data_IF_756023415577
#
_entry.id   IF_756023415577
#
_cell.length_a   1.000
_cell.length_b   1.000
_cell.length_c   1.000
_cell.angle_alpha   90.00
_cell.angle_beta   90.00
_cell.angle_gamma   90.00
#
_symmetry.space_group_name_H-M   'P 1'
#
loop_
_entity.id
_entity.type
_entity.pdbx_description
1 polymer ?
2 non-polymer ?
3 non-polymer ?
4 non-polymer ?
5 non-polymer ?
6 non-polymer ?
7 non-polymer ?
8 non-polymer ?
9 water ?
#
# COMPACT_ATOMS: atom_id res chain seq x y z
N UNK A 2 8.53 27.74 7.11
CA UNK A 2 7.82 28.58 6.08
C UNK A 2 7.82 27.90 4.71
N UNK A 3 8.57 26.80 4.55
CA UNK A 3 8.63 25.92 3.33
C UNK A 3 9.26 26.69 2.17
N UNK A 4 10.53 26.42 1.81
CA UNK A 4 11.12 27.02 0.60
C UNK A 4 10.40 26.64 -0.70
N UNK A 5 10.57 27.44 -1.76
CA UNK A 5 10.31 27.04 -3.16
C UNK A 5 11.28 25.91 -3.53
N UNK A 6 10.95 25.12 -4.55
CA UNK A 6 11.57 23.82 -4.89
C UNK A 6 13.06 24.05 -5.17
N UNK A 7 13.35 24.96 -6.10
CA UNK A 7 14.70 25.28 -6.59
C UNK A 7 15.57 25.75 -5.41
N UNK A 8 14.99 26.47 -4.46
CA UNK A 8 15.66 26.95 -3.23
C UNK A 8 15.99 25.77 -2.31
N UNK A 9 15.05 24.83 -2.18
CA UNK A 9 15.18 23.64 -1.31
C UNK A 9 16.23 22.66 -1.87
N UNK A 10 16.34 22.55 -3.19
CA UNK A 10 17.18 21.52 -3.87
C UNK A 10 18.60 22.05 -4.08
N UNK A 11 19.59 21.17 -3.87
CA UNK A 11 21.02 21.44 -4.02
C UNK A 11 21.43 21.69 -5.46
N UNK A 12 20.68 21.26 -6.47
CA UNK A 12 21.09 21.51 -7.87
C UNK A 12 19.90 21.39 -8.80
N UNK A 13 20.02 21.90 -10.04
CA UNK A 13 19.06 21.63 -11.09
C UNK A 13 19.31 20.25 -11.69
N UNK A 14 18.40 19.78 -12.53
CA UNK A 14 18.55 18.56 -13.35
C UNK A 14 19.61 18.86 -14.42
N UNK A 15 20.74 18.14 -14.45
CA UNK A 15 21.74 18.36 -15.50
C UNK A 15 21.14 18.21 -16.91
N UNK A 16 21.67 18.94 -17.88
CA UNK A 16 21.21 18.94 -19.29
C UNK A 16 21.44 17.54 -19.87
N UNK A 17 22.49 16.85 -19.42
CA UNK A 17 22.91 15.50 -19.88
C UNK A 17 21.88 14.43 -19.47
N UNK A 18 21.35 14.52 -18.25
CA UNK A 18 20.31 13.56 -17.77
C UNK A 18 19.11 13.66 -18.71
N UNK A 19 18.76 14.87 -19.16
CA UNK A 19 17.53 15.13 -19.96
C UNK A 19 17.73 14.58 -21.38
N UNK A 20 18.90 14.83 -21.97
CA UNK A 20 19.33 14.24 -23.26
C UNK A 20 19.20 12.72 -23.19
N UNK A 21 19.65 12.08 -22.10
CA UNK A 21 19.56 10.62 -21.89
C UNK A 21 18.09 10.19 -21.74
N UNK A 22 17.31 10.94 -20.97
CA UNK A 22 15.89 10.67 -20.70
C UNK A 22 15.11 10.60 -22.02
N UNK A 23 15.37 11.53 -22.95
CA UNK A 23 14.58 11.68 -24.21
C UNK A 23 14.92 10.56 -25.21
N UNK A 24 16.06 9.90 -25.07
CA UNK A 24 16.53 8.82 -25.97
C UNK A 24 15.97 7.46 -25.53
N UNK A 25 15.41 7.37 -24.31
CA UNK A 25 14.94 6.09 -23.72
C UNK A 25 13.72 6.36 -22.83
N UNK A 26 12.65 6.85 -23.46
CA UNK A 26 11.38 7.20 -22.77
C UNK A 26 10.59 5.95 -22.33
N UNK A 27 10.75 4.80 -22.98
CA UNK A 27 10.05 3.58 -22.51
C UNK A 27 10.60 3.16 -21.13
N UNK A 28 11.92 3.18 -20.92
CA UNK A 28 12.52 2.89 -19.60
C UNK A 28 12.06 3.91 -18.55
N UNK A 29 11.85 5.16 -18.96
CA UNK A 29 11.53 6.27 -18.04
C UNK A 29 10.12 6.06 -17.46
N UNK A 30 9.17 5.86 -18.36
CA UNK A 30 7.77 5.55 -18.02
C UNK A 30 7.73 4.35 -17.07
N UNK A 31 8.41 3.25 -17.36
CA UNK A 31 8.36 2.02 -16.52
C UNK A 31 8.87 2.42 -15.13
N UNK A 32 9.98 3.15 -15.07
CA UNK A 32 10.60 3.55 -13.79
C UNK A 32 9.73 4.57 -13.05
N UNK A 33 9.08 5.46 -13.77
CA UNK A 33 8.17 6.46 -13.15
C UNK A 33 7.06 5.67 -12.43
N UNK A 34 6.33 4.85 -13.18
CA UNK A 34 5.32 3.86 -12.71
C UNK A 34 5.81 3.14 -11.45
N UNK A 35 6.99 2.52 -11.49
CA UNK A 35 7.62 1.83 -10.33
C UNK A 35 7.79 2.81 -9.16
N UNK A 36 8.15 4.08 -9.40
CA UNK A 36 8.43 5.06 -8.32
C UNK A 36 7.11 5.47 -7.65
N UNK A 37 6.01 5.54 -8.43
CA UNK A 37 4.65 5.87 -7.88
C UNK A 37 4.25 4.74 -6.93
N UNK A 38 4.59 3.50 -7.29
CA UNK A 38 4.30 2.29 -6.50
C UNK A 38 5.14 2.27 -5.21
N UNK A 39 6.46 2.50 -5.31
CA UNK A 39 7.39 2.54 -4.13
C UNK A 39 6.98 3.66 -3.15
N UNK A 40 6.49 4.81 -3.62
CA UNK A 40 5.96 5.90 -2.77
C UNK A 40 4.82 5.35 -1.90
N UNK A 41 3.79 4.78 -2.54
CA UNK A 41 2.63 4.17 -1.86
C UNK A 41 3.14 3.11 -0.88
N UNK A 42 3.99 2.21 -1.35
CA UNK A 42 4.57 1.11 -0.55
C UNK A 42 5.34 1.67 0.67
N UNK A 43 6.18 2.69 0.45
CA UNK A 43 6.96 3.37 1.52
C UNK A 43 5.99 4.00 2.54
N UNK A 44 4.89 4.61 2.09
CA UNK A 44 3.92 5.24 3.01
C UNK A 44 3.29 4.15 3.89
N UNK A 45 3.06 2.97 3.33
CA UNK A 45 2.41 1.88 4.11
C UNK A 45 3.35 1.38 5.19
N UNK A 46 4.66 1.28 4.90
CA UNK A 46 5.69 0.82 5.85
C UNK A 46 5.83 1.80 7.02
N UNK A 47 5.64 3.10 6.79
CA UNK A 47 5.60 4.11 7.89
C UNK A 47 4.37 3.88 8.77
N UNK A 48 3.18 3.65 8.21
CA UNK A 48 1.95 3.34 8.98
C UNK A 48 2.23 2.11 9.85
N UNK A 49 2.82 1.05 9.30
CA UNK A 49 3.11 -0.20 10.05
C UNK A 49 4.06 0.11 11.22
N UNK A 50 5.12 0.88 11.00
CA UNK A 50 6.18 1.21 11.98
C UNK A 50 5.68 2.19 13.07
N UNK A 51 4.74 3.10 12.75
CA UNK A 51 4.29 4.22 13.62
C UNK A 51 2.78 4.13 13.79
N UNK A 52 2.32 2.96 14.21
CA UNK A 52 0.95 2.41 14.11
C UNK A 52 0.00 3.07 15.11
N UNK A 53 0.54 3.93 15.98
CA UNK A 53 -0.23 4.63 17.05
C UNK A 53 -0.02 6.16 16.94
N UNK A 54 0.70 6.65 15.94
CA UNK A 54 0.77 8.08 15.54
C UNK A 54 -0.41 8.43 14.62
N UNK A 55 -1.52 8.90 15.17
CA UNK A 55 -2.78 9.19 14.42
C UNK A 55 -2.55 10.23 13.31
N UNK A 56 -1.77 11.28 13.56
CA UNK A 56 -1.56 12.37 12.56
C UNK A 56 -0.76 11.81 11.37
N UNK A 57 0.06 10.79 11.60
CA UNK A 57 0.95 10.24 10.54
C UNK A 57 0.14 9.24 9.71
N UNK A 58 -0.56 8.32 10.37
CA UNK A 58 -1.25 7.18 9.69
C UNK A 58 -2.35 7.74 8.79
N UNK A 59 -3.02 8.83 9.17
CA UNK A 59 -4.07 9.50 8.35
C UNK A 59 -3.48 10.11 7.07
N UNK A 60 -2.44 10.95 7.22
CA UNK A 60 -1.71 11.56 6.08
C UNK A 60 -1.20 10.45 5.16
N UNK A 61 -0.51 9.44 5.71
CA UNK A 61 0.22 8.42 4.91
C UNK A 61 -0.79 7.56 4.11
N UNK A 62 -1.95 7.30 4.71
CA UNK A 62 -3.09 6.57 4.11
C UNK A 62 -3.59 7.34 2.87
N UNK A 63 -3.94 8.61 3.04
CA UNK A 63 -4.36 9.52 1.93
C UNK A 63 -3.24 9.60 0.90
N UNK A 64 -1.98 9.64 1.32
CA UNK A 64 -0.87 9.86 0.36
C UNK A 64 -0.71 8.58 -0.46
N UNK A 65 -0.82 7.44 0.20
CA UNK A 65 -0.65 6.12 -0.45
C UNK A 65 -1.70 5.98 -1.56
N UNK A 66 -2.92 6.46 -1.30
CA UNK A 66 -4.03 6.44 -2.30
C UNK A 66 -3.66 7.35 -3.46
N UNK A 67 -3.19 8.56 -3.18
CA UNK A 67 -2.74 9.50 -4.24
C UNK A 67 -1.71 8.77 -5.13
N UNK A 68 -0.73 8.12 -4.52
CA UNK A 68 0.41 7.52 -5.24
C UNK A 68 -0.10 6.37 -6.10
N UNK A 69 -1.11 5.65 -5.62
CA UNK A 69 -1.64 4.47 -6.35
C UNK A 69 -2.45 4.96 -7.55
N UNK A 70 -3.29 5.98 -7.42
CA UNK A 70 -3.97 6.65 -8.56
C UNK A 70 -2.90 6.94 -9.63
N UNK A 71 -1.82 7.65 -9.28
CA UNK A 71 -0.70 7.99 -10.20
C UNK A 71 -0.17 6.68 -10.83
N UNK A 72 0.07 5.66 -10.03
CA UNK A 72 0.60 4.36 -10.51
C UNK A 72 -0.30 3.78 -11.61
N UNK A 73 -1.63 3.94 -11.48
CA UNK A 73 -2.63 3.44 -12.44
C UNK A 73 -2.62 4.30 -13.72
N UNK A 74 -2.70 5.62 -13.56
CA UNK A 74 -2.60 6.63 -14.67
C UNK A 74 -1.41 6.29 -15.58
N UNK A 75 -0.26 5.98 -14.99
CA UNK A 75 1.02 5.72 -15.74
C UNK A 75 0.90 4.37 -16.47
N UNK A 76 0.24 3.38 -15.87
CA UNK A 76 -0.09 2.08 -16.52
C UNK A 76 -1.03 2.29 -17.73
N UNK A 77 -2.04 3.15 -17.59
CA UNK A 77 -2.96 3.58 -18.67
C UNK A 77 -2.09 4.06 -19.84
N UNK A 78 -1.30 5.13 -19.60
CA UNK A 78 -0.43 5.77 -20.61
C UNK A 78 0.47 4.70 -21.25
N UNK A 79 1.09 3.83 -20.45
CA UNK A 79 1.98 2.76 -20.97
C UNK A 79 1.25 1.89 -22.00
N UNK A 80 -0.02 1.54 -21.76
CA UNK A 80 -0.84 0.70 -22.68
C UNK A 80 -1.07 1.47 -23.99
N UNK A 81 -1.64 2.69 -23.93
CA UNK A 81 -1.89 3.57 -25.10
C UNK A 81 -0.66 3.54 -26.03
N UNK A 82 0.54 3.63 -25.46
CA UNK A 82 1.83 3.71 -26.21
C UNK A 82 2.47 2.32 -26.40
N UNK A 83 1.71 1.24 -26.23
CA UNK A 83 2.25 -0.13 -26.31
C UNK A 83 3.63 -0.25 -25.67
N UNK A 84 3.84 0.33 -24.49
CA UNK A 84 5.07 0.06 -23.66
C UNK A 84 4.84 -1.24 -22.91
N UNK A 85 5.75 -2.23 -23.04
CA UNK A 85 5.53 -3.55 -22.48
C UNK A 85 5.94 -3.58 -21.00
N UNK A 86 5.26 -4.42 -20.21
CA UNK A 86 5.53 -4.58 -18.75
C UNK A 86 6.86 -5.32 -18.62
N UNK A 87 7.95 -4.54 -18.65
CA UNK A 87 9.36 -4.99 -18.62
C UNK A 87 9.91 -4.78 -17.21
N UNK A 88 10.66 -5.74 -16.62
CA UNK A 88 11.29 -5.50 -15.32
C UNK A 88 12.46 -4.50 -15.33
N UNK A 89 12.30 -3.35 -14.65
CA UNK A 89 13.37 -2.33 -14.47
C UNK A 89 13.71 -2.29 -12.98
N UNK A 90 14.99 -2.43 -12.65
CA UNK A 90 15.49 -2.44 -11.25
C UNK A 90 15.46 -1.01 -10.69
N UNK A 91 15.51 -0.87 -9.36
CA UNK A 91 15.51 0.43 -8.65
C UNK A 91 16.88 1.10 -8.79
N UNK A 92 16.89 2.40 -9.11
CA UNK A 92 18.07 3.27 -9.05
C UNK A 92 18.63 3.36 -7.64
N UNK A 93 19.82 3.95 -7.50
CA UNK A 93 20.60 3.99 -6.25
C UNK A 93 20.06 5.10 -5.33
N UNK A 94 19.28 6.01 -5.90
CA UNK A 94 18.88 7.31 -5.31
C UNK A 94 18.12 7.11 -3.99
N UNK A 95 16.97 6.42 -4.04
CA UNK A 95 16.07 6.17 -2.89
C UNK A 95 16.82 5.42 -1.79
N UNK A 96 17.41 4.27 -2.10
CA UNK A 96 18.22 3.47 -1.14
C UNK A 96 19.39 4.32 -0.63
N UNK A 97 19.97 5.13 -1.52
CA UNK A 97 21.09 6.05 -1.23
C UNK A 97 20.75 6.99 -0.08
N UNK A 98 19.61 7.69 -0.16
CA UNK A 98 19.18 8.71 0.86
C UNK A 98 18.77 8.05 2.17
N UNK A 99 18.18 6.84 2.14
CA UNK A 99 17.71 6.15 3.36
C UNK A 99 18.92 5.73 4.20
N UNK A 100 20.05 5.41 3.56
CA UNK A 100 21.33 5.07 4.26
C UNK A 100 21.74 6.25 5.17
N UNK A 101 21.21 7.45 4.95
CA UNK A 101 21.51 8.63 5.81
C UNK A 101 20.72 8.62 7.12
N UNK A 102 19.61 7.87 7.21
CA UNK A 102 18.67 7.94 8.37
C UNK A 102 19.39 7.38 9.61
N UNK A 103 19.24 8.08 10.75
CA UNK A 103 19.79 7.68 12.07
C UNK A 103 18.94 6.55 12.64
N UNK A 104 19.53 5.73 13.51
CA UNK A 104 18.99 4.41 13.94
C UNK A 104 18.01 4.56 15.11
N UNK A 105 17.92 5.75 15.75
CA UNK A 105 17.19 5.97 17.03
C UNK A 105 16.04 7.00 16.88
N UNK A 106 14.97 6.81 17.66
CA UNK A 106 13.75 7.68 17.71
C UNK A 106 13.97 8.75 18.79
N UNK A 107 13.41 10.00 18.66
CA UNK A 107 12.50 10.39 17.59
C UNK A 107 13.14 11.07 16.36
N UNK A 108 14.41 10.83 16.09
CA UNK A 108 15.08 11.45 14.95
C UNK A 108 14.92 10.62 13.67
N UNK A 109 14.86 9.30 13.84
CA UNK A 109 14.71 8.33 12.71
C UNK A 109 13.47 8.66 11.87
N UNK A 110 12.37 9.10 12.50
CA UNK A 110 11.07 9.45 11.81
C UNK A 110 11.19 10.80 11.11
N UNK A 111 11.82 11.78 11.77
CA UNK A 111 12.09 13.14 11.22
C UNK A 111 12.94 13.01 9.94
N UNK A 112 14.03 12.25 10.01
CA UNK A 112 14.98 12.02 8.90
C UNK A 112 14.27 11.40 7.70
N UNK A 113 13.32 10.49 7.97
CA UNK A 113 12.57 9.70 6.95
C UNK A 113 11.62 10.64 6.21
N UNK A 114 10.97 11.56 6.94
CA UNK A 114 10.06 12.55 6.32
C UNK A 114 10.89 13.52 5.46
N UNK A 115 12.05 13.97 5.95
CA UNK A 115 12.90 14.91 5.16
C UNK A 115 13.28 14.23 3.83
N UNK A 116 13.82 13.00 3.88
CA UNK A 116 14.17 12.25 2.64
C UNK A 116 12.97 12.21 1.69
N UNK A 117 11.79 11.94 2.24
CA UNK A 117 10.51 11.96 1.51
C UNK A 117 10.31 13.31 0.87
N UNK A 118 10.54 14.39 1.61
CA UNK A 118 10.42 15.79 1.12
C UNK A 118 11.33 15.98 -0.10
N UNK A 119 12.57 15.50 -0.05
CA UNK A 119 13.58 15.66 -1.13
C UNK A 119 13.17 14.91 -2.39
N UNK A 120 12.69 13.67 -2.24
CA UNK A 120 12.32 12.79 -3.39
C UNK A 120 11.18 13.48 -4.16
N UNK A 121 10.19 13.98 -3.41
CA UNK A 121 8.99 14.70 -3.94
C UNK A 121 9.46 15.97 -4.66
N UNK A 122 10.27 16.77 -3.96
CA UNK A 122 10.79 18.05 -4.48
C UNK A 122 11.58 17.81 -5.76
N UNK A 123 12.47 16.82 -5.78
CA UNK A 123 13.30 16.52 -7.00
C UNK A 123 12.41 16.07 -8.17
N UNK A 124 11.40 15.23 -7.91
CA UNK A 124 10.45 14.71 -8.93
C UNK A 124 9.72 15.89 -9.57
N UNK A 125 9.26 16.84 -8.75
CA UNK A 125 8.61 18.09 -9.20
C UNK A 125 9.59 18.85 -10.11
N UNK A 126 10.81 19.11 -9.63
CA UNK A 126 11.84 19.89 -10.39
C UNK A 126 12.13 19.18 -11.72
N UNK A 127 12.17 17.86 -11.70
CA UNK A 127 12.64 17.04 -12.85
C UNK A 127 11.52 16.91 -13.89
N UNK A 128 10.27 16.73 -13.46
CA UNK A 128 9.11 16.70 -14.39
C UNK A 128 9.08 18.00 -15.19
N UNK A 129 9.18 19.14 -14.49
CA UNK A 129 9.17 20.51 -15.06
C UNK A 129 10.33 20.70 -16.02
N UNK A 130 11.51 20.12 -15.73
CA UNK A 130 12.69 20.19 -16.63
C UNK A 130 12.40 19.41 -17.92
N UNK A 131 11.54 18.39 -17.86
CA UNK A 131 11.23 17.50 -19.00
C UNK A 131 10.11 18.04 -19.86
N UNK A 132 9.01 18.49 -19.23
CA UNK A 132 7.75 18.92 -19.91
C UNK A 132 8.09 19.53 -21.27
N UNK A 133 8.83 20.67 -21.34
CA UNK A 133 8.97 21.42 -22.60
C UNK A 133 9.49 20.61 -23.79
N UNK A 134 10.24 19.52 -23.54
CA UNK A 134 10.90 18.67 -24.57
C UNK A 134 10.08 17.42 -24.93
N UNK A 135 8.83 17.29 -24.45
CA UNK A 135 8.00 16.07 -24.64
C UNK A 135 6.85 16.36 -25.62
N UNK A 136 6.20 15.32 -26.14
CA UNK A 136 4.94 15.42 -26.93
C UNK A 136 3.83 16.01 -26.03
N UNK A 137 2.66 16.31 -26.59
CA UNK A 137 1.61 17.13 -25.91
C UNK A 137 0.93 16.29 -24.82
N UNK A 138 0.64 15.01 -25.10
CA UNK A 138 -0.11 14.11 -24.18
C UNK A 138 0.74 13.82 -22.94
N UNK A 139 2.02 13.51 -23.17
CA UNK A 139 3.01 13.21 -22.11
C UNK A 139 3.36 14.51 -21.38
N UNK A 140 3.49 15.62 -22.10
CA UNK A 140 3.74 16.97 -21.54
C UNK A 140 2.58 17.44 -20.67
N UNK A 141 1.34 17.27 -21.14
CA UNK A 141 0.09 17.62 -20.40
C UNK A 141 0.02 16.77 -19.13
N UNK A 142 0.38 15.48 -19.23
CA UNK A 142 0.30 14.49 -18.13
C UNK A 142 1.29 14.91 -17.02
N UNK A 143 2.57 15.01 -17.38
CA UNK A 143 3.68 15.37 -16.45
C UNK A 143 3.48 16.79 -15.91
N UNK A 144 2.87 17.71 -16.66
CA UNK A 144 2.50 19.06 -16.13
C UNK A 144 1.44 18.89 -15.03
N UNK A 145 0.47 17.98 -15.23
CA UNK A 145 -0.57 17.62 -14.24
C UNK A 145 0.01 17.12 -12.92
N UNK A 146 1.02 16.24 -12.98
CA UNK A 146 1.66 15.63 -11.78
C UNK A 146 2.46 16.68 -10.98
N UNK A 147 2.78 17.82 -11.59
CA UNK A 147 3.65 18.87 -11.01
C UNK A 147 3.06 19.43 -9.71
N UNK A 148 1.80 19.90 -9.73
CA UNK A 148 1.16 20.58 -8.57
C UNK A 148 1.04 19.62 -7.37
N UNK A 149 0.89 18.31 -7.62
CA UNK A 149 0.70 17.28 -6.56
C UNK A 149 2.06 16.88 -5.95
N UNK A 150 3.15 16.82 -6.75
CA UNK A 150 4.54 16.58 -6.25
C UNK A 150 4.96 17.71 -5.29
N UNK A 151 4.67 18.98 -5.64
CA UNK A 151 4.93 20.18 -4.80
C UNK A 151 4.15 20.05 -3.48
N UNK A 152 2.93 19.55 -3.56
CA UNK A 152 2.03 19.40 -2.38
C UNK A 152 2.57 18.27 -1.49
N UNK A 153 3.01 17.16 -2.08
CA UNK A 153 3.61 16.03 -1.32
C UNK A 153 4.93 16.47 -0.66
N UNK A 154 5.69 17.34 -1.33
CA UNK A 154 6.93 17.94 -0.78
C UNK A 154 6.60 18.79 0.45
N UNK A 155 5.64 19.72 0.32
CA UNK A 155 5.12 20.55 1.46
C UNK A 155 4.66 19.64 2.59
N UNK A 156 3.85 18.62 2.26
CA UNK A 156 3.24 17.67 3.22
C UNK A 156 4.30 16.95 4.05
N UNK A 157 5.26 16.29 3.40
CA UNK A 157 6.36 15.56 4.08
C UNK A 157 7.15 16.51 5.00
N UNK A 158 7.47 17.72 4.54
CA UNK A 158 8.27 18.69 5.35
C UNK A 158 7.45 19.21 6.54
N UNK A 159 6.19 19.62 6.32
CA UNK A 159 5.29 20.03 7.43
C UNK A 159 5.23 18.91 8.47
N UNK A 160 5.12 17.65 8.05
CA UNK A 160 4.95 16.54 9.01
C UNK A 160 6.23 16.36 9.82
N UNK A 161 7.42 16.67 9.27
CA UNK A 161 8.68 16.63 10.03
C UNK A 161 8.65 17.67 11.15
N UNK A 162 8.09 18.86 10.88
CA UNK A 162 8.04 19.99 11.85
C UNK A 162 7.10 19.64 13.00
N UNK A 163 6.09 18.83 12.71
CA UNK A 163 5.12 18.27 13.68
C UNK A 163 5.85 17.39 14.72
N UNK A 164 6.98 16.74 14.38
CA UNK A 164 7.64 15.68 15.20
C UNK A 164 9.13 15.99 15.48
N UNK A 165 9.52 17.24 15.60
CA UNK A 165 10.94 17.61 15.81
C UNK A 165 11.18 19.11 15.79
N UNK A 166 12.35 19.58 16.25
CA UNK A 166 12.62 21.03 16.47
C UNK A 166 13.20 21.66 15.18
N UNK A 167 12.79 22.90 14.91
CA UNK A 167 13.27 23.77 13.79
C UNK A 167 14.77 23.55 13.53
N UNK A 168 15.60 23.54 14.57
CA UNK A 168 17.07 23.44 14.49
C UNK A 168 17.49 22.06 13.96
N UNK A 169 16.93 20.97 14.49
CA UNK A 169 17.33 19.57 14.15
C UNK A 169 16.96 19.29 12.69
N UNK A 170 15.84 19.86 12.24
CA UNK A 170 15.28 19.70 10.87
C UNK A 170 16.12 20.49 9.86
N UNK A 171 16.48 21.75 10.15
CA UNK A 171 17.42 22.56 9.34
C UNK A 171 18.72 21.76 9.10
N UNK A 172 19.21 21.04 10.12
CA UNK A 172 20.51 20.32 10.07
C UNK A 172 20.34 19.08 9.21
N UNK A 173 19.21 18.39 9.37
CA UNK A 173 18.88 17.17 8.60
C UNK A 173 18.76 17.56 7.13
N UNK A 174 18.00 18.63 6.82
CA UNK A 174 17.78 19.13 5.44
C UNK A 174 19.15 19.39 4.79
N UNK A 175 20.05 20.05 5.54
CA UNK A 175 21.44 20.41 5.10
C UNK A 175 22.21 19.14 4.70
N UNK A 176 22.28 18.15 5.59
CA UNK A 176 23.03 16.89 5.35
C UNK A 176 22.45 16.15 4.14
N UNK A 177 21.11 16.11 4.05
CA UNK A 177 20.42 15.33 2.98
C UNK A 177 20.59 16.06 1.66
N UNK A 178 20.38 17.38 1.66
CA UNK A 178 20.51 18.23 0.45
C UNK A 178 21.83 17.90 -0.28
N UNK A 179 22.93 17.88 0.48
CA UNK A 179 24.29 17.57 -0.01
C UNK A 179 24.30 16.16 -0.61
N UNK A 180 23.90 15.14 0.16
CA UNK A 180 23.90 13.74 -0.31
C UNK A 180 23.05 13.63 -1.59
N UNK A 181 21.86 14.23 -1.58
CA UNK A 181 20.92 14.25 -2.73
C UNK A 181 21.57 14.86 -3.97
N UNK A 182 22.20 16.03 -3.81
CA UNK A 182 22.93 16.77 -4.89
C UNK A 182 24.02 15.87 -5.50
N UNK A 183 24.79 15.17 -4.66
CA UNK A 183 25.94 14.31 -5.07
C UNK A 183 25.40 13.15 -5.93
N UNK A 184 24.25 12.60 -5.54
CA UNK A 184 23.55 11.51 -6.27
C UNK A 184 23.11 12.00 -7.65
N UNK A 185 22.51 13.18 -7.72
CA UNK A 185 22.05 13.76 -9.02
C UNK A 185 23.24 14.10 -9.93
N UNK A 186 24.35 14.61 -9.39
CA UNK A 186 25.43 15.21 -10.21
C UNK A 186 26.51 14.17 -10.55
N UNK A 187 26.61 13.07 -9.77
CA UNK A 187 27.58 11.97 -10.00
C UNK A 187 27.15 11.15 -11.21
N UNK A 188 28.09 10.55 -11.98
CA UNK A 188 27.76 9.71 -13.12
C UNK A 188 27.10 8.40 -12.67
N UNK A 189 26.26 7.79 -13.52
CA UNK A 189 25.49 6.56 -13.19
C UNK A 189 25.43 5.64 -14.43
N UNK A 190 25.31 4.33 -14.22
CA UNK A 190 25.34 3.29 -15.28
C UNK A 190 23.99 3.21 -16.02
N UNK A 191 22.89 3.60 -15.37
CA UNK A 191 21.49 3.33 -15.83
C UNK A 191 20.65 4.61 -15.79
N UNK A 192 19.89 4.88 -16.86
CA UNK A 192 18.87 5.96 -16.91
C UNK A 192 17.66 5.51 -16.06
N UNK A 193 17.55 6.06 -14.85
CA UNK A 193 16.33 6.01 -14.02
C UNK A 193 15.75 7.42 -13.92
N UNK A 194 14.57 7.55 -13.34
CA UNK A 194 13.89 8.86 -13.18
C UNK A 194 14.74 9.72 -12.23
N UNK A 195 15.37 9.11 -11.23
CA UNK A 195 16.18 9.86 -10.23
C UNK A 195 17.68 9.57 -10.42
N UNK A 196 18.10 9.05 -11.57
CA UNK A 196 19.52 8.70 -11.84
C UNK A 196 20.41 9.95 -11.93
N UNK A 197 21.74 9.72 -11.83
CA UNK A 197 22.79 10.71 -12.06
C UNK A 197 23.05 10.98 -13.54
N UNK A 198 24.19 11.60 -13.85
CA UNK A 198 24.59 11.94 -15.25
C UNK A 198 25.14 10.68 -15.92
N UNK A 199 24.59 10.26 -17.08
CA UNK A 199 24.94 8.97 -17.67
C UNK A 199 26.38 9.00 -18.20
N UNK A 200 27.14 7.94 -17.92
CA UNK A 200 28.55 7.72 -18.38
C UNK A 200 28.57 7.68 -19.91
N UNK B 1 -21.21 -21.22 -12.75
CA UNK B 1 -20.64 -20.00 -12.11
C UNK B 1 -19.23 -20.30 -11.58
N UNK B 2 -19.09 -21.33 -10.73
CA UNK B 2 -17.85 -21.73 -9.99
C UNK B 2 -17.54 -20.69 -8.90
N UNK B 3 -18.49 -19.80 -8.61
CA UNK B 3 -18.41 -18.71 -7.57
C UNK B 3 -19.66 -18.82 -6.70
N UNK B 4 -19.64 -19.63 -5.62
CA UNK B 4 -20.83 -19.85 -4.80
C UNK B 4 -21.32 -18.59 -4.06
N UNK B 5 -22.47 -18.69 -3.37
CA UNK B 5 -22.89 -17.78 -2.26
C UNK B 5 -21.89 -17.95 -1.12
N UNK B 6 -21.88 -17.02 -0.15
CA UNK B 6 -20.82 -16.91 0.90
C UNK B 6 -20.94 -18.12 1.84
N UNK B 7 -22.14 -18.38 2.36
CA UNK B 7 -22.42 -19.48 3.34
C UNK B 7 -22.11 -20.82 2.67
N UNK B 8 -22.46 -20.96 1.38
CA UNK B 8 -22.08 -22.14 0.57
C UNK B 8 -20.54 -22.29 0.55
N UNK B 9 -19.84 -21.19 0.22
CA UNK B 9 -18.37 -21.14 0.04
C UNK B 9 -17.68 -21.50 1.36
N UNK B 10 -18.14 -20.91 2.46
CA UNK B 10 -17.52 -21.10 3.78
C UNK B 10 -17.84 -22.50 4.34
N UNK B 11 -16.93 -23.03 5.16
CA UNK B 11 -17.07 -24.36 5.77
C UNK B 11 -17.66 -24.32 7.17
N UNK B 12 -18.13 -23.17 7.66
CA UNK B 12 -18.88 -23.05 8.94
C UNK B 12 -19.37 -21.63 9.19
N UNK B 13 -20.44 -21.46 9.99
CA UNK B 13 -20.81 -20.14 10.49
C UNK B 13 -19.87 -19.60 11.58
N UNK B 14 -20.06 -18.33 11.92
CA UNK B 14 -19.34 -17.68 13.04
C UNK B 14 -19.94 -18.26 14.31
N UNK B 15 -19.15 -18.86 15.24
CA UNK B 15 -19.71 -19.36 16.49
C UNK B 15 -20.29 -18.22 17.34
N UNK B 16 -21.36 -18.51 18.08
CA UNK B 16 -22.08 -17.54 18.96
C UNK B 16 -21.11 -17.07 20.05
N UNK B 17 -20.17 -17.93 20.45
CA UNK B 17 -19.19 -17.61 21.51
C UNK B 17 -18.18 -16.57 20.99
N UNK B 18 -17.81 -16.63 19.69
CA UNK B 18 -16.98 -15.53 19.12
C UNK B 18 -17.74 -14.22 19.33
N UNK B 19 -19.04 -14.22 19.04
CA UNK B 19 -19.88 -13.00 19.03
C UNK B 19 -19.97 -12.47 20.44
N UNK B 20 -20.17 -13.36 21.42
CA UNK B 20 -20.29 -13.00 22.85
C UNK B 20 -19.01 -12.25 23.25
N UNK B 21 -17.85 -12.85 22.97
CA UNK B 21 -16.52 -12.27 23.27
C UNK B 21 -16.37 -10.93 22.55
N UNK B 22 -16.76 -10.87 21.27
CA UNK B 22 -16.62 -9.65 20.44
C UNK B 22 -17.41 -8.49 21.05
N UNK B 23 -18.65 -8.74 21.48
CA UNK B 23 -19.55 -7.67 22.04
C UNK B 23 -18.99 -7.14 23.36
N UNK B 24 -18.22 -7.94 24.09
CA UNK B 24 -17.57 -7.56 25.38
C UNK B 24 -16.34 -6.68 25.13
N UNK B 25 -15.65 -6.83 24.00
CA UNK B 25 -14.38 -6.11 23.71
C UNK B 25 -14.41 -5.45 22.31
N UNK B 26 -15.44 -4.67 22.01
CA UNK B 26 -15.61 -3.97 20.70
C UNK B 26 -14.41 -3.08 20.39
N UNK B 27 -13.72 -2.52 21.38
CA UNK B 27 -12.60 -1.57 21.09
C UNK B 27 -11.42 -2.37 20.52
N UNK B 28 -11.12 -3.54 21.05
CA UNK B 28 -10.00 -4.37 20.54
C UNK B 28 -10.35 -4.77 19.12
N UNK B 29 -11.65 -5.07 18.89
CA UNK B 29 -12.14 -5.51 17.57
C UNK B 29 -11.95 -4.40 16.54
N UNK B 30 -12.40 -3.19 16.85
CA UNK B 30 -12.21 -1.99 15.98
C UNK B 30 -10.73 -1.85 15.57
N UNK B 31 -9.82 -1.94 16.54
CA UNK B 31 -8.37 -1.70 16.30
C UNK B 31 -7.88 -2.81 15.37
N UNK B 32 -8.20 -4.07 15.66
CA UNK B 32 -7.75 -5.23 14.84
C UNK B 32 -8.32 -5.05 13.44
N UNK B 33 -9.59 -4.62 13.36
CA UNK B 33 -10.32 -4.40 12.09
C UNK B 33 -9.56 -3.35 11.26
N UNK B 34 -9.23 -2.23 11.88
CA UNK B 34 -8.40 -1.15 11.28
C UNK B 34 -7.06 -1.69 10.76
N UNK B 35 -6.37 -2.50 11.55
CA UNK B 35 -5.10 -3.17 11.17
C UNK B 35 -5.34 -4.13 9.99
N UNK B 36 -6.50 -4.78 9.92
CA UNK B 36 -6.84 -5.75 8.84
C UNK B 36 -7.08 -5.04 7.50
N UNK B 37 -7.75 -3.89 7.51
CA UNK B 37 -7.96 -3.07 6.30
C UNK B 37 -6.58 -2.72 5.75
N UNK B 38 -5.72 -2.18 6.61
CA UNK B 38 -4.33 -1.77 6.30
C UNK B 38 -3.55 -2.96 5.73
N UNK B 39 -3.59 -4.10 6.41
CA UNK B 39 -2.85 -5.33 6.03
C UNK B 39 -3.30 -5.81 4.65
N UNK B 40 -4.60 -5.65 4.35
CA UNK B 40 -5.16 -6.08 3.06
C UNK B 40 -4.54 -5.21 1.97
N UNK B 41 -4.41 -3.91 2.23
CA UNK B 41 -3.74 -2.93 1.33
C UNK B 41 -2.27 -3.29 1.14
N UNK B 42 -1.53 -3.61 2.21
CA UNK B 42 -0.09 -3.98 2.07
C UNK B 42 0.03 -5.29 1.31
N UNK B 43 -0.77 -6.30 1.67
CA UNK B 43 -0.79 -7.63 0.99
C UNK B 43 -0.94 -7.43 -0.52
N UNK B 44 -1.87 -6.57 -0.94
CA UNK B 44 -2.12 -6.27 -2.36
C UNK B 44 -0.84 -5.69 -2.99
N UNK B 45 -0.16 -4.76 -2.33
CA UNK B 45 1.09 -4.14 -2.89
C UNK B 45 2.22 -5.19 -2.94
N UNK B 46 2.24 -6.17 -2.04
CA UNK B 46 3.21 -7.29 -2.12
C UNK B 46 3.01 -8.03 -3.44
N UNK B 47 1.74 -8.25 -3.82
CA UNK B 47 1.37 -9.04 -5.01
C UNK B 47 1.74 -8.24 -6.26
N UNK B 48 1.54 -6.93 -6.21
CA UNK B 48 1.99 -6.03 -7.30
C UNK B 48 3.50 -6.20 -7.47
N UNK B 49 4.26 -6.19 -6.38
CA UNK B 49 5.73 -6.24 -6.38
C UNK B 49 6.19 -7.64 -6.80
N UNK B 50 5.54 -8.70 -6.29
CA UNK B 50 5.98 -10.11 -6.50
C UNK B 50 5.71 -10.51 -7.95
N UNK B 51 4.58 -10.07 -8.51
CA UNK B 51 4.06 -10.44 -9.86
C UNK B 51 4.02 -9.16 -10.72
N UNK B 52 5.19 -8.55 -10.92
CA UNK B 52 5.37 -7.19 -11.49
C UNK B 52 5.04 -7.13 -12.99
N UNK B 53 4.83 -8.27 -13.67
CA UNK B 53 4.49 -8.29 -15.13
C UNK B 53 3.08 -8.87 -15.39
N UNK B 54 2.39 -9.32 -14.35
CA UNK B 54 0.97 -9.77 -14.42
C UNK B 54 0.10 -8.52 -14.51
N UNK B 55 -0.14 -8.00 -15.72
CA UNK B 55 -0.76 -6.67 -15.95
C UNK B 55 -2.23 -6.62 -15.45
N UNK B 56 -2.95 -7.75 -15.44
CA UNK B 56 -4.37 -7.80 -14.99
C UNK B 56 -4.43 -7.78 -13.46
N UNK B 57 -3.52 -8.51 -12.82
CA UNK B 57 -3.34 -8.53 -11.34
C UNK B 57 -2.96 -7.11 -10.87
N UNK B 58 -2.00 -6.47 -11.54
CA UNK B 58 -1.40 -5.20 -11.08
C UNK B 58 -2.49 -4.12 -11.05
N UNK B 59 -3.40 -4.13 -12.02
CA UNK B 59 -4.47 -3.10 -12.18
C UNK B 59 -5.52 -3.23 -11.09
N UNK B 60 -5.97 -4.46 -10.86
CA UNK B 60 -7.03 -4.81 -9.88
C UNK B 60 -6.49 -4.59 -8.47
N UNK B 61 -5.30 -5.11 -8.17
CA UNK B 61 -4.61 -4.98 -6.85
C UNK B 61 -4.32 -3.52 -6.49
N UNK B 62 -4.04 -2.65 -7.46
CA UNK B 62 -3.87 -1.20 -7.21
C UNK B 62 -5.22 -0.62 -6.75
N UNK B 63 -6.31 -0.96 -7.47
CA UNK B 63 -7.68 -0.49 -7.18
C UNK B 63 -8.15 -0.98 -5.81
N UNK B 64 -7.89 -2.24 -5.49
CA UNK B 64 -8.32 -2.87 -4.22
C UNK B 64 -7.60 -2.19 -3.05
N UNK B 65 -6.28 -1.99 -3.16
CA UNK B 65 -5.44 -1.41 -2.09
C UNK B 65 -5.97 -0.02 -1.73
N UNK B 66 -6.40 0.77 -2.72
CA UNK B 66 -7.01 2.11 -2.51
C UNK B 66 -8.35 1.96 -1.78
N UNK B 67 -9.08 0.90 -2.07
CA UNK B 67 -10.40 0.65 -1.47
C UNK B 67 -10.19 0.32 0.01
N UNK B 68 -9.24 -0.57 0.28
CA UNK B 68 -8.89 -1.01 1.64
C UNK B 68 -8.37 0.18 2.45
N UNK B 69 -7.63 1.11 1.82
CA UNK B 69 -7.11 2.28 2.55
C UNK B 69 -8.26 3.27 2.87
N UNK B 70 -9.25 3.43 2.00
CA UNK B 70 -10.47 4.20 2.39
C UNK B 70 -11.06 3.53 3.63
N UNK B 71 -11.16 2.20 3.66
CA UNK B 71 -11.84 1.53 4.79
C UNK B 71 -11.02 1.81 6.05
N UNK B 72 -9.70 1.70 5.93
CA UNK B 72 -8.72 2.00 7.01
C UNK B 72 -8.98 3.41 7.58
N UNK B 73 -9.08 4.42 6.71
CA UNK B 73 -9.39 5.82 7.12
C UNK B 73 -10.76 5.86 7.79
N UNK B 74 -11.78 5.20 7.23
CA UNK B 74 -13.16 5.27 7.80
C UNK B 74 -13.14 4.67 9.21
N UNK B 75 -12.38 3.59 9.41
CA UNK B 75 -12.31 2.96 10.74
C UNK B 75 -11.61 3.95 11.69
N UNK B 76 -10.56 4.65 11.23
CA UNK B 76 -9.83 5.61 12.07
C UNK B 76 -10.76 6.77 12.50
N UNK B 77 -11.61 7.31 11.60
CA UNK B 77 -12.53 8.43 11.93
C UNK B 77 -13.55 7.93 12.96
N UNK B 78 -14.06 6.71 12.78
CA UNK B 78 -15.04 6.07 13.70
C UNK B 78 -14.43 5.98 15.11
N UNK B 79 -13.22 5.43 15.23
CA UNK B 79 -12.52 5.28 16.52
C UNK B 79 -12.37 6.65 17.21
N UNK B 80 -11.97 7.69 16.45
CA UNK B 80 -11.79 9.08 16.95
C UNK B 80 -13.13 9.59 17.50
N UNK B 81 -14.17 9.69 16.67
CA UNK B 81 -15.56 10.09 17.07
C UNK B 81 -15.93 9.45 18.42
N UNK B 82 -15.58 8.17 18.63
CA UNK B 82 -16.02 7.41 19.84
C UNK B 82 -14.92 7.38 20.91
N UNK B 83 -13.88 8.19 20.77
CA UNK B 83 -12.78 8.24 21.74
C UNK B 83 -12.23 6.86 22.04
N UNK B 84 -11.96 6.07 21.00
CA UNK B 84 -11.17 4.81 21.10
C UNK B 84 -9.72 5.12 20.77
N UNK B 85 -8.81 5.06 21.75
CA UNK B 85 -7.40 5.39 21.51
C UNK B 85 -6.66 4.28 20.76
N UNK B 86 -5.71 4.65 19.89
CA UNK B 86 -4.83 3.66 19.23
C UNK B 86 -3.96 3.01 20.30
N UNK B 87 -3.65 1.74 20.14
CA UNK B 87 -2.65 1.05 20.98
C UNK B 87 -2.23 -0.19 20.21
N UNK B 88 -1.06 -0.79 20.51
CA UNK B 88 -0.55 -1.92 19.74
C UNK B 88 -1.44 -3.16 19.95
N UNK B 89 -1.92 -3.77 18.86
CA UNK B 89 -2.67 -5.06 18.89
C UNK B 89 -2.01 -6.01 17.88
N UNK B 90 -1.39 -7.09 18.30
CA UNK B 90 -0.60 -7.97 17.38
C UNK B 90 -1.57 -8.68 16.41
N UNK B 91 -1.11 -9.04 15.22
CA UNK B 91 -1.88 -9.86 14.25
C UNK B 91 -2.29 -11.18 14.93
N UNK B 92 -3.53 -11.62 14.70
CA UNK B 92 -3.99 -12.98 15.03
C UNK B 92 -3.39 -14.04 14.10
N UNK B 93 -3.53 -15.29 14.51
CA UNK B 93 -2.98 -16.52 13.86
C UNK B 93 -3.62 -16.83 12.50
N UNK B 94 -4.76 -16.22 12.17
CA UNK B 94 -5.67 -16.66 11.08
C UNK B 94 -4.99 -16.58 9.69
N UNK B 95 -4.60 -15.38 9.25
CA UNK B 95 -4.01 -15.14 7.90
C UNK B 95 -2.67 -15.88 7.78
N UNK B 96 -1.86 -15.90 8.84
CA UNK B 96 -0.60 -16.68 8.89
C UNK B 96 -0.95 -18.16 8.61
N UNK B 97 -1.83 -18.70 9.45
CA UNK B 97 -2.30 -20.10 9.36
C UNK B 97 -2.66 -20.45 7.93
N UNK B 98 -3.48 -19.63 7.28
CA UNK B 98 -3.91 -19.87 5.87
C UNK B 98 -2.70 -19.77 4.93
N UNK B 99 -1.83 -18.77 5.12
CA UNK B 99 -0.69 -18.50 4.20
C UNK B 99 0.24 -19.73 4.15
N UNK B 100 0.36 -20.49 5.25
CA UNK B 100 1.23 -21.70 5.38
C UNK B 100 0.75 -22.86 4.48
N UNK B 101 -0.47 -22.83 3.93
CA UNK B 101 -0.99 -23.86 2.96
C UNK B 101 -0.60 -23.53 1.53
N UNK B 102 -0.01 -22.36 1.28
CA UNK B 102 0.31 -21.86 -0.08
C UNK B 102 1.50 -22.67 -0.58
N UNK B 103 1.36 -23.30 -1.76
CA UNK B 103 2.40 -24.19 -2.37
C UNK B 103 3.56 -23.30 -2.85
N UNK B 104 4.80 -23.83 -2.77
CA UNK B 104 6.06 -23.04 -2.89
C UNK B 104 6.46 -22.80 -4.36
N UNK B 105 5.85 -23.49 -5.33
CA UNK B 105 6.23 -23.43 -6.78
C UNK B 105 5.13 -22.81 -7.65
N UNK B 106 5.46 -21.82 -8.48
CA UNK B 106 4.57 -21.19 -9.51
C UNK B 106 4.23 -22.23 -10.57
N UNK B 107 3.09 -22.12 -11.30
CA UNK B 107 2.13 -21.02 -11.17
C UNK B 107 1.02 -21.19 -10.11
N UNK B 108 1.11 -22.22 -9.26
CA UNK B 108 0.04 -22.57 -8.26
C UNK B 108 0.23 -21.76 -6.97
N UNK B 109 1.45 -21.30 -6.66
CA UNK B 109 1.74 -20.40 -5.50
C UNK B 109 0.81 -19.18 -5.58
N UNK B 110 0.57 -18.64 -6.78
CA UNK B 110 -0.26 -17.43 -7.01
C UNK B 110 -1.73 -17.79 -6.79
N UNK B 111 -2.21 -18.78 -7.54
CA UNK B 111 -3.62 -19.31 -7.49
C UNK B 111 -3.99 -19.52 -6.03
N UNK B 112 -3.19 -20.32 -5.31
CA UNK B 112 -3.33 -20.62 -3.88
C UNK B 112 -3.48 -19.31 -3.08
N UNK B 113 -2.61 -18.33 -3.36
CA UNK B 113 -2.56 -17.03 -2.63
C UNK B 113 -3.91 -16.34 -2.78
N UNK B 114 -4.43 -16.26 -4.01
CA UNK B 114 -5.71 -15.57 -4.34
C UNK B 114 -6.90 -16.32 -3.72
N UNK B 115 -6.85 -17.65 -3.66
CA UNK B 115 -7.93 -18.47 -3.03
C UNK B 115 -7.97 -18.10 -1.55
N UNK B 116 -6.81 -18.00 -0.90
CA UNK B 116 -6.70 -17.55 0.52
C UNK B 116 -7.36 -16.17 0.65
N UNK B 117 -7.12 -15.27 -0.31
CA UNK B 117 -7.74 -13.93 -0.31
C UNK B 117 -9.25 -14.04 -0.34
N UNK B 118 -9.78 -14.91 -1.19
CA UNK B 118 -11.22 -15.17 -1.30
C UNK B 118 -11.75 -15.64 0.06
N UNK B 119 -11.00 -16.44 0.81
CA UNK B 119 -11.50 -16.96 2.11
C UNK B 119 -11.49 -15.85 3.17
N UNK B 120 -10.45 -15.01 3.21
CA UNK B 120 -10.37 -13.89 4.20
C UNK B 120 -11.57 -12.97 3.97
N UNK B 121 -11.88 -12.66 2.71
CA UNK B 121 -12.91 -11.66 2.34
C UNK B 121 -14.29 -12.26 2.65
N UNK B 122 -14.53 -13.51 2.24
CA UNK B 122 -15.77 -14.27 2.49
C UNK B 122 -16.04 -14.30 3.99
N UNK B 123 -15.05 -14.65 4.80
CA UNK B 123 -15.23 -14.78 6.28
C UNK B 123 -15.64 -13.41 6.85
N UNK B 124 -15.01 -12.33 6.39
CA UNK B 124 -15.21 -10.97 6.93
C UNK B 124 -16.66 -10.55 6.67
N UNK B 125 -17.11 -10.79 5.44
CA UNK B 125 -18.50 -10.58 4.97
C UNK B 125 -19.46 -11.32 5.88
N UNK B 126 -19.26 -12.62 6.03
CA UNK B 126 -20.07 -13.47 6.95
C UNK B 126 -20.07 -12.90 8.37
N UNK B 127 -18.92 -12.45 8.88
CA UNK B 127 -18.76 -12.15 10.34
C UNK B 127 -19.39 -10.78 10.61
N UNK B 128 -19.27 -9.88 9.64
CA UNK B 128 -19.89 -8.55 9.68
C UNK B 128 -21.39 -8.76 9.80
N UNK B 129 -21.96 -9.58 8.91
CA UNK B 129 -23.41 -9.93 8.89
C UNK B 129 -23.86 -10.52 10.23
N UNK B 130 -23.11 -11.47 10.80
CA UNK B 130 -23.40 -12.07 12.13
C UNK B 130 -23.39 -11.00 13.24
N UNK B 131 -22.52 -10.00 13.16
CA UNK B 131 -22.35 -8.98 14.23
C UNK B 131 -23.46 -7.92 14.21
N UNK B 132 -23.89 -7.43 13.03
CA UNK B 132 -24.62 -6.13 12.95
C UNK B 132 -25.97 -6.16 13.67
N UNK B 133 -26.70 -7.29 13.78
CA UNK B 133 -27.92 -7.30 14.60
C UNK B 133 -27.68 -6.92 16.06
N UNK B 134 -26.42 -7.03 16.53
CA UNK B 134 -26.05 -6.89 17.97
C UNK B 134 -25.45 -5.51 18.30
N UNK B 135 -25.14 -4.68 17.30
CA UNK B 135 -24.42 -3.39 17.44
C UNK B 135 -25.41 -2.22 17.48
N UNK B 136 -24.94 -1.06 17.93
CA UNK B 136 -25.64 0.26 17.85
C UNK B 136 -25.69 0.72 16.40
N UNK B 137 -26.56 1.70 16.12
CA UNK B 137 -27.00 2.09 14.75
C UNK B 137 -25.76 2.45 13.90
N UNK B 138 -24.98 3.41 14.37
CA UNK B 138 -23.79 3.96 13.64
C UNK B 138 -22.84 2.81 13.28
N UNK B 139 -22.47 2.00 14.27
CA UNK B 139 -21.54 0.88 14.04
C UNK B 139 -22.16 -0.14 13.07
N UNK B 140 -23.46 -0.42 13.22
CA UNK B 140 -24.21 -1.37 12.36
C UNK B 140 -24.25 -0.84 10.94
N UNK B 141 -24.51 0.46 10.77
CA UNK B 141 -24.53 1.14 9.45
C UNK B 141 -23.17 0.92 8.79
N UNK B 142 -22.09 1.20 9.53
CA UNK B 142 -20.72 1.16 8.99
C UNK B 142 -20.40 -0.27 8.54
N UNK B 143 -20.66 -1.25 9.40
CA UNK B 143 -20.35 -2.67 9.13
C UNK B 143 -21.27 -3.17 8.00
N UNK B 144 -22.49 -2.66 7.83
CA UNK B 144 -23.38 -3.06 6.71
C UNK B 144 -22.73 -2.61 5.40
N UNK B 145 -22.25 -1.37 5.34
CA UNK B 145 -21.57 -0.84 4.14
C UNK B 145 -20.34 -1.67 3.79
N UNK B 146 -19.55 -2.08 4.79
CA UNK B 146 -18.32 -2.88 4.57
C UNK B 146 -18.65 -4.25 3.97
N UNK B 147 -19.77 -4.83 4.38
CA UNK B 147 -20.15 -6.23 4.04
C UNK B 147 -20.43 -6.34 2.52
N UNK B 148 -21.09 -5.32 1.96
CA UNK B 148 -21.30 -5.22 0.49
C UNK B 148 -19.93 -5.32 -0.22
N UNK B 149 -18.91 -4.57 0.23
CA UNK B 149 -17.61 -4.49 -0.49
C UNK B 149 -16.75 -5.77 -0.27
N UNK B 150 -16.89 -6.47 0.86
CA UNK B 150 -16.20 -7.76 1.11
C UNK B 150 -16.67 -8.79 0.07
N UNK B 151 -17.99 -8.87 -0.15
CA UNK B 151 -18.63 -9.76 -1.14
C UNK B 151 -17.95 -9.59 -2.50
N UNK B 152 -17.80 -8.35 -2.97
CA UNK B 152 -17.12 -8.05 -4.25
C UNK B 152 -15.68 -8.60 -4.18
N UNK B 153 -14.93 -8.26 -3.14
CA UNK B 153 -13.51 -8.64 -2.98
C UNK B 153 -13.41 -10.16 -3.00
N UNK B 154 -14.38 -10.85 -2.42
CA UNK B 154 -14.40 -12.32 -2.45
C UNK B 154 -14.61 -12.76 -3.89
N UNK B 155 -15.63 -12.21 -4.57
CA UNK B 155 -15.91 -12.55 -6.00
C UNK B 155 -14.63 -12.28 -6.80
N UNK B 156 -14.15 -11.04 -6.73
CA UNK B 156 -12.95 -10.59 -7.47
C UNK B 156 -11.81 -11.58 -7.32
N UNK B 157 -11.43 -11.88 -6.08
CA UNK B 157 -10.25 -12.71 -5.73
C UNK B 157 -10.41 -14.11 -6.32
N UNK B 158 -11.65 -14.62 -6.42
CA UNK B 158 -11.94 -16.00 -6.93
C UNK B 158 -11.86 -16.03 -8.47
N UNK B 159 -12.51 -15.06 -9.13
CA UNK B 159 -12.45 -14.85 -10.60
C UNK B 159 -10.98 -14.67 -11.02
N UNK B 160 -10.21 -13.87 -10.28
CA UNK B 160 -8.78 -13.67 -10.59
C UNK B 160 -8.07 -15.03 -10.50
N UNK B 161 -8.39 -15.84 -9.50
CA UNK B 161 -7.81 -17.20 -9.31
C UNK B 161 -8.09 -18.06 -10.54
N UNK B 162 -9.30 -17.98 -11.10
CA UNK B 162 -9.75 -18.71 -12.32
C UNK B 162 -9.03 -18.19 -13.57
N UNK B 163 -8.67 -16.90 -13.59
CA UNK B 163 -7.94 -16.24 -14.71
C UNK B 163 -6.52 -16.82 -14.81
N UNK B 164 -6.01 -17.52 -13.79
CA UNK B 164 -4.57 -17.91 -13.70
C UNK B 164 -4.39 -19.41 -13.39
N UNK B 165 -5.44 -20.25 -13.45
CA UNK B 165 -5.35 -21.65 -13.00
C UNK B 165 -6.42 -22.55 -13.57
N UNK B 166 -6.24 -23.88 -13.44
CA UNK B 166 -7.17 -24.93 -13.95
C UNK B 166 -8.36 -25.08 -12.99
N UNK B 167 -9.59 -25.10 -13.52
CA UNK B 167 -10.88 -25.22 -12.75
C UNK B 167 -10.80 -26.35 -11.71
N UNK B 168 -10.33 -27.54 -12.08
CA UNK B 168 -10.23 -28.71 -11.18
C UNK B 168 -9.17 -28.49 -10.09
N UNK B 169 -8.10 -27.72 -10.37
CA UNK B 169 -6.97 -27.51 -9.42
C UNK B 169 -7.36 -26.40 -8.43
N UNK B 170 -8.16 -25.43 -8.87
CA UNK B 170 -8.80 -24.42 -7.98
C UNK B 170 -9.70 -25.16 -6.98
N UNK B 171 -10.70 -25.90 -7.46
CA UNK B 171 -11.64 -26.69 -6.63
C UNK B 171 -10.86 -27.48 -5.56
N UNK B 172 -9.72 -28.09 -5.90
CA UNK B 172 -8.94 -28.93 -4.96
C UNK B 172 -8.24 -28.03 -3.91
N UNK B 173 -7.91 -26.78 -4.25
CA UNK B 173 -7.30 -25.75 -3.35
C UNK B 173 -8.39 -25.19 -2.42
N UNK B 174 -9.48 -24.69 -3.00
CA UNK B 174 -10.68 -24.23 -2.25
C UNK B 174 -11.01 -25.29 -1.18
N UNK B 175 -11.25 -26.52 -1.61
CA UNK B 175 -11.57 -27.65 -0.71
C UNK B 175 -10.54 -27.73 0.42
N UNK B 176 -9.24 -27.58 0.15
CA UNK B 176 -8.17 -27.77 1.19
C UNK B 176 -8.18 -26.59 2.15
N UNK B 177 -8.28 -25.35 1.63
CA UNK B 177 -8.26 -24.08 2.43
C UNK B 177 -9.53 -23.98 3.29
N UNK B 178 -10.68 -24.29 2.69
CA UNK B 178 -12.00 -24.41 3.36
C UNK B 178 -11.89 -25.16 4.69
N UNK B 179 -11.24 -26.33 4.68
CA UNK B 179 -11.15 -27.23 5.84
C UNK B 179 -10.30 -26.60 6.95
N UNK B 180 -9.23 -25.88 6.57
CA UNK B 180 -8.25 -25.31 7.52
C UNK B 180 -8.83 -24.03 8.13
N UNK B 181 -9.48 -23.22 7.30
CA UNK B 181 -10.24 -22.00 7.67
C UNK B 181 -11.24 -22.38 8.77
N UNK B 182 -12.03 -23.43 8.52
CA UNK B 182 -13.05 -23.94 9.48
C UNK B 182 -12.37 -24.31 10.80
N UNK B 183 -11.31 -25.12 10.73
CA UNK B 183 -10.46 -25.54 11.89
C UNK B 183 -10.03 -24.29 12.68
N UNK B 184 -9.60 -23.23 11.98
CA UNK B 184 -9.12 -21.95 12.60
C UNK B 184 -10.28 -21.17 13.26
N UNK B 185 -11.48 -21.19 12.66
CA UNK B 185 -12.66 -20.40 13.12
C UNK B 185 -13.35 -21.16 14.26
N UNK B 186 -13.26 -22.49 14.25
CA UNK B 186 -13.98 -23.36 15.21
C UNK B 186 -13.13 -23.69 16.44
N UNK B 187 -11.80 -23.77 16.33
CA UNK B 187 -10.91 -24.18 17.45
C UNK B 187 -10.79 -23.06 18.49
N UNK B 188 -10.48 -23.39 19.77
CA UNK B 188 -10.24 -22.38 20.81
C UNK B 188 -9.06 -21.44 20.51
N UNK B 189 -9.00 -20.28 21.17
CA UNK B 189 -7.99 -19.22 20.87
C UNK B 189 -7.70 -18.41 22.15
N UNK B 190 -6.44 -17.98 22.33
CA UNK B 190 -5.97 -17.19 23.50
C UNK B 190 -6.56 -15.77 23.48
N UNK B 191 -6.84 -15.21 22.29
CA UNK B 191 -7.04 -13.76 22.06
C UNK B 191 -8.31 -13.50 21.24
N UNK B 192 -8.90 -12.29 21.37
CA UNK B 192 -9.94 -11.77 20.45
C UNK B 192 -9.33 -10.93 19.31
N UNK B 193 -9.57 -11.38 18.08
CA UNK B 193 -9.24 -10.69 16.81
C UNK B 193 -10.49 -10.77 15.92
N UNK B 194 -10.57 -9.97 14.86
CA UNK B 194 -11.69 -10.08 13.89
C UNK B 194 -11.81 -11.55 13.42
N UNK B 195 -10.69 -12.23 13.13
CA UNK B 195 -10.70 -13.62 12.61
C UNK B 195 -10.14 -14.64 13.62
N UNK B 196 -10.22 -14.36 14.92
CA UNK B 196 -9.89 -15.33 16.00
C UNK B 196 -10.90 -16.48 16.03
N UNK B 197 -10.44 -17.66 16.46
CA UNK B 197 -11.29 -18.77 16.94
C UNK B 197 -12.05 -18.35 18.19
N UNK B 198 -12.60 -19.31 18.93
CA UNK B 198 -13.50 -19.03 20.10
C UNK B 198 -12.67 -18.71 21.33
N UNK B 199 -12.53 -17.43 21.74
CA UNK B 199 -11.71 -17.04 22.89
C UNK B 199 -11.91 -17.82 24.20
N UNK B 200 -10.90 -17.79 25.08
CA UNK B 200 -10.85 -18.45 26.42
C UNK B 200 -10.53 -17.41 27.49
#
# INVERSE_FOLDING_TARGET
SLIPEIDAFLGCPTPDAWIEAALADQETLLIDHKNCEFKAASTALSLIAKYNTHLDLINMMSRLAREELVHHEQVLRLMKRRGVPLRPVSAGRYASGLRRLVRAHEPVKLVDTLVVGAFIEARSCERFAALVPHLDEELGRFYHGLLKSEARHYQGYLKLAHNYGDEADIARRVELVRAAEMELIQSPDQELRFHSGIPQ
SLIPEIDAFLGCPTPDAWIEAALADQETLLIDHKNCEFKAASTALSLIAKYNTHLDLINMMSRLAREELVHHEQVLRLMKRRGVPLRPVSAGRYASGLRRLVRAHEPVKLVDTLVVGAFIEARSCERFAALVPHLDEELGRFYHGLLKSEARHYQGYLKLAHNYGDEADIARRVELVRAAEMELIQSPDQELRFHSGIPQ
#
